data_IF_826953379189
#
_entry.id   IF_826953379189
#
_cell.length_a   1.000
_cell.length_b   1.000
_cell.length_c   1.000
_cell.angle_alpha   90.00
_cell.angle_beta   90.00
_cell.angle_gamma   90.00
#
_symmetry.space_group_name_H-M   'P 1'
#
loop_
_entity.id
_entity.type
_entity.pdbx_description
1 polymer ?
#
# COMPACT_ATOMS: atom_id res chain seq x y z
N UNK A 1 -12.53 8.15 -21.30
CA UNK A 1 -12.63 7.77 -19.77
C UNK A 1 -14.06 6.78 -19.43
N UNK A 2 -13.02 6.16 -18.47
CA UNK A 2 -13.83 4.78 -18.39
C UNK A 2 -15.31 5.18 -17.59
N UNK A 3 -16.02 4.23 -17.99
CA UNK A 3 -17.53 4.05 -17.50
C UNK A 3 -17.22 3.98 -16.07
N UNK A 4 -18.28 4.57 -15.52
CA UNK A 4 -18.89 4.93 -14.40
C UNK A 4 -19.16 2.87 -13.86
N UNK A 5 -18.11 2.40 -13.03
CA UNK A 5 -18.10 1.14 -12.48
C UNK A 5 -18.98 1.55 -10.80
N UNK A 6 -19.89 1.28 -10.51
CA UNK A 6 -20.45 1.37 -9.12
C UNK A 6 -19.63 0.94 -7.86
N UNK A 7 -18.98 -0.04 -8.43
CA UNK A 7 -18.23 -0.27 -7.56
C UNK A 7 -16.47 0.37 -7.22
N UNK A 8 -15.97 1.01 -8.02
CA UNK A 8 -15.10 1.56 -7.97
C UNK A 8 -15.37 3.26 -7.70
N UNK A 9 -14.34 3.34 -7.05
CA UNK A 9 -13.92 4.82 -5.98
C UNK A 9 -13.87 5.95 -7.35
N UNK A 10 -14.84 7.08 -7.45
CA UNK A 10 -14.88 8.25 -7.97
C UNK A 10 -13.32 8.93 -7.64
N UNK A 11 -12.41 8.52 -7.81
CA UNK A 11 -10.92 8.47 -7.79
C UNK A 11 -10.47 10.32 -8.05
N UNK A 12 -11.37 10.27 -8.86
CA UNK A 12 -10.64 12.10 -9.12
C UNK A 12 -10.73 13.06 -8.20
N UNK A 13 -12.08 12.37 -7.43
CA UNK A 13 -12.42 13.67 -6.21
C UNK A 13 -11.16 13.51 -5.19
N UNK A 14 -10.23 13.14 -5.09
CA UNK A 14 -9.21 12.96 -4.27
C UNK A 14 -8.02 14.48 -4.46
N UNK A 15 -7.40 14.13 -5.19
CA UNK A 15 -6.14 15.16 -5.29
C UNK A 15 -5.45 15.44 -4.19
N UNK A 16 -5.18 15.04 -2.95
CA UNK A 16 -4.80 15.78 -1.66
C UNK A 16 -3.10 14.90 -1.86
N UNK A 17 -2.49 14.18 -2.58
CA UNK A 17 -1.16 14.12 -2.61
C UNK A 17 -0.98 13.07 -1.56
N UNK A 18 -1.80 12.34 -0.98
CA UNK A 18 -1.53 11.73 0.51
C UNK A 18 -1.86 10.04 -0.19
N UNK A 19 -1.01 9.54 0.66
CA UNK A 19 -0.75 8.14 0.53
C UNK A 19 -0.82 6.87 1.88
N UNK A 20 -1.84 6.33 1.74
CA UNK A 20 -2.13 4.87 2.74
C UNK A 20 -0.66 3.95 3.00
N UNK A 21 -0.12 4.10 4.37
CA UNK A 21 0.56 3.31 4.60
C UNK A 21 0.08 1.91 5.01
N UNK A 22 -0.31 1.21 4.23
CA UNK A 22 -0.52 0.07 4.57
C UNK A 22 0.51 -1.04 4.10
N UNK A 23 0.05 -2.62 4.62
CA UNK A 23 1.08 -3.64 4.81
C UNK A 23 1.36 -4.32 6.18
N UNK A 24 2.45 -4.52 5.93
CA UNK A 24 3.19 -5.39 7.53
C UNK A 24 2.98 -4.32 8.48
N UNK A 25 2.35 -4.51 9.92
CA UNK A 25 2.44 -4.20 11.10
C UNK A 25 3.48 -4.75 12.11
N UNK A 26 3.10 -5.43 13.01
CA UNK A 26 3.93 -6.24 14.05
C UNK A 26 5.47 -5.49 14.37
N UNK A 27 5.60 -4.57 14.66
CA UNK A 27 6.46 -3.60 14.93
C UNK A 27 7.98 -3.48 13.89
N UNK A 28 7.25 -4.34 13.17
CA UNK A 28 8.15 -3.48 11.59
C UNK A 28 8.43 -2.00 11.62
N UNK A 29 9.64 -1.82 11.39
CA UNK A 29 10.44 -0.36 11.50
C UNK A 29 9.92 0.07 10.28
N UNK A 30 9.73 -0.19 8.91
CA UNK A 30 9.35 0.43 7.77
C UNK A 30 9.04 1.57 7.13
N UNK A 31 7.75 1.80 8.33
CA UNK A 31 7.21 2.83 8.52
C UNK A 31 8.01 4.26 8.93
N UNK A 32 8.90 3.63 9.91
CA UNK A 32 9.19 4.79 10.64
C UNK A 32 10.89 5.38 10.06
N UNK A 33 11.26 4.42 8.64
CA UNK A 33 12.12 4.96 8.01
C UNK A 33 11.89 5.12 6.52
N UNK A 34 9.93 5.23 6.21
CA UNK A 34 9.71 5.90 4.97
C UNK A 34 9.51 7.30 5.01
N UNK A 35 8.66 7.17 6.14
CA UNK A 35 7.84 8.48 6.04
C UNK A 35 8.83 9.75 6.77
N UNK A 36 10.06 9.70 6.94
CA UNK A 36 11.21 11.26 6.86
C UNK A 36 11.79 11.26 5.34
N UNK A 37 11.51 10.07 4.20
CA UNK A 37 11.71 10.30 2.96
C UNK A 37 10.62 11.48 2.34
N UNK A 38 9.53 10.76 2.60
CA UNK A 38 8.12 11.43 1.60
C UNK A 38 8.30 12.69 1.86
N UNK A 39 7.53 13.64 0.84
CA UNK A 39 7.08 14.87 0.60
C UNK A 39 6.00 15.24 0.16
N UNK A 40 5.27 14.40 0.61
CA UNK A 40 3.21 14.23 0.20
C UNK A 40 3.09 13.85 1.98
N UNK A 41 1.80 14.00 2.00
CA UNK A 41 0.92 13.64 3.10
C UNK A 41 0.82 12.21 3.40
N UNK A 42 0.27 11.51 4.42
CA UNK A 42 0.34 10.14 4.32
C UNK A 42 -0.43 10.02 5.56
N UNK A 43 -1.11 9.35 5.59
CA UNK A 43 -1.90 8.35 6.79
C UNK A 43 -1.62 6.80 7.30
N UNK A 44 -0.96 7.12 8.44
CA UNK A 44 -0.02 5.67 9.42
C UNK A 44 -1.67 5.21 9.79
N UNK A 45 -1.95 4.30 9.60
CA UNK A 45 -2.93 2.78 10.11
C UNK A 45 -2.55 2.95 11.24
N UNK A 46 -1.26 2.32 11.63
CA UNK A 46 -0.73 1.92 12.91
C UNK A 46 -0.99 2.82 14.46
N UNK A 47 -1.57 2.25 15.34
CA UNK A 47 -2.03 2.46 16.79
C UNK A 47 -2.16 2.12 17.53
N UNK A 48 -1.81 2.33 19.02
CA UNK A 48 -1.20 1.84 20.15
C UNK A 48 -2.83 0.99 20.33
N UNK A 49 -3.83 1.06 20.68
CA UNK A 49 -5.12 1.00 21.18
C UNK A 49 -6.01 0.81 19.79
N UNK A 50 -5.89 -0.56 19.53
CA UNK A 50 -6.79 -0.60 18.41
C UNK A 50 -8.65 -0.27 18.29
N UNK A 51 -9.32 0.34 18.27
CA UNK A 51 -10.99 0.86 18.46
C UNK A 51 -11.45 0.61 17.15
N UNK A 52 -13.10 0.44 17.09
CA UNK A 52 -13.78 0.49 16.22
C UNK A 52 -13.81 1.90 15.21
N UNK A 53 -13.52 2.88 15.89
CA UNK A 53 -13.58 4.29 15.45
C UNK A 53 -12.37 4.25 14.64
N UNK A 54 -10.98 4.24 15.09
CA UNK A 54 -9.62 3.47 14.58
C UNK A 54 -10.27 2.82 13.28
N UNK A 55 -10.76 1.35 13.18
CA UNK A 55 -11.06 0.53 11.93
C UNK A 55 -12.04 1.58 10.74
N UNK A 56 -12.78 2.42 11.50
CA UNK A 56 -13.53 2.92 10.32
C UNK A 56 -12.83 4.23 9.81
N UNK A 57 -11.64 5.13 10.18
CA UNK A 57 -10.90 6.11 10.21
C UNK A 57 -9.95 4.87 8.98
N UNK A 58 -9.63 3.85 8.89
CA UNK A 58 -9.15 3.51 8.46
C UNK A 58 -9.19 3.02 6.98
N UNK A 59 -10.57 2.28 7.01
CA UNK A 59 -11.45 2.18 6.21
C UNK A 59 -11.66 3.11 5.27
N UNK A 60 -11.52 4.51 5.62
CA UNK A 60 -11.59 5.88 5.30
C UNK A 60 -10.91 6.29 4.41
N UNK A 61 -9.84 6.32 5.60
CA UNK A 61 -8.64 6.81 4.45
C UNK A 61 -7.99 5.97 3.36
N UNK A 62 -7.97 4.77 3.44
CA UNK A 62 -7.70 3.96 2.41
C UNK A 62 -8.51 4.32 1.11
N UNK A 63 -9.61 4.56 1.25
CA UNK A 63 -10.76 5.12 0.23
C UNK A 63 -10.12 6.36 -0.45
N UNK A 64 -9.81 7.29 0.30
CA UNK A 64 -9.83 8.47 -0.18
C UNK A 64 -8.35 9.35 -0.26
N UNK A 65 -7.57 8.55 0.56
CA UNK A 65 -5.97 8.88 -0.27
C UNK A 65 -5.70 8.72 -1.62
N UNK A 66 -5.04 9.65 -2.28
CA UNK A 66 -4.01 9.71 -3.22
C UNK A 66 -3.88 8.27 -4.25
N UNK A 67 -2.96 7.82 -3.05
CA UNK A 67 -2.04 6.47 -3.00
C UNK A 67 -2.61 5.47 -1.79
N UNK A 68 -2.20 4.19 -2.05
CA UNK A 68 -2.54 2.72 -1.31
C UNK A 68 -0.90 2.30 -1.32
N UNK A 69 -0.38 2.24 -0.18
CA UNK A 69 0.62 1.49 -0.43
C UNK A 69 0.81 0.70 0.48
N UNK A 70 1.53 -0.67 -0.06
CA UNK A 70 1.31 -2.19 0.80
C UNK A 70 3.05 -2.66 0.82
N UNK A 71 3.75 -2.30 2.24
CA UNK A 71 5.12 -3.07 2.13
C UNK A 71 4.83 -4.64 2.98
N UNK A 72 5.49 -5.12 2.40
CA UNK A 72 5.48 -6.17 3.26
C UNK A 72 6.98 -6.60 3.14
N UNK A 73 7.00 -7.01 4.60
CA UNK A 73 8.40 -7.46 5.36
C UNK A 73 8.29 -8.99 5.65
N UNK A 74 9.67 -9.46 6.33
CA UNK A 74 9.44 -10.58 7.00
C UNK A 74 8.74 -10.44 8.25
N UNK A 75 8.50 -9.64 9.02
CA UNK A 75 7.74 -9.40 10.19
C UNK A 75 6.40 -9.80 9.79
N UNK A 76 5.72 -10.14 8.65
CA UNK A 76 4.25 -10.34 8.99
C UNK A 76 4.24 -11.43 9.16
N UNK A 77 2.56 -11.67 9.83
CA UNK A 77 2.07 -12.78 10.45
C UNK A 77 0.62 -13.20 9.69
N UNK A 78 0.05 -11.88 9.78
CA UNK A 78 -1.20 -12.10 9.15
C UNK A 78 -0.98 -11.86 7.50
N UNK A 79 -2.65 -12.31 6.80
CA UNK A 79 -2.23 -11.81 5.32
C UNK A 79 -3.11 -11.18 4.81
N UNK A 80 -4.04 -10.39 5.84
CA UNK A 80 -5.01 -9.50 5.62
C UNK A 80 -4.64 -8.49 4.17
N UNK A 81 -3.46 -8.04 4.67
CA UNK A 81 -2.39 -7.19 3.06
C UNK A 81 -2.54 -7.36 2.07
N UNK A 82 -2.02 -8.47 2.17
CA UNK A 82 -2.22 -9.45 0.71
C UNK A 82 -3.49 -9.49 -0.31
N UNK A 83 -4.68 -9.28 -0.08
CA UNK A 83 -5.62 -9.47 0.21
C UNK A 83 -6.16 -7.82 -0.61
N UNK A 84 -5.75 -7.43 0.30
CA UNK A 84 -6.18 -5.82 0.62
C UNK A 84 -5.01 -5.12 -1.05
N UNK A 85 -4.25 -5.79 -0.97
CA UNK A 85 -3.69 -4.92 -2.09
C UNK A 85 -4.01 -5.47 -3.23
N UNK A 86 -4.18 -6.80 -3.25
CA UNK A 86 -4.83 -7.89 -4.87
C UNK A 86 -5.66 -6.46 -5.49
N UNK A 87 -7.07 -7.02 -3.95
CA UNK A 87 -8.22 -6.41 -4.29
C UNK A 87 -8.10 -4.72 -4.77
N UNK A 88 -6.59 -3.78 -4.41
CA UNK A 88 -7.02 -2.50 -5.20
C UNK A 88 -6.07 -2.78 -6.14
N UNK A 89 -4.73 -3.04 -6.44
CA UNK A 89 -4.69 -3.20 -7.81
C UNK A 89 -5.35 -3.82 -8.82
N UNK A 90 -7.00 -4.48 -8.89
CA UNK A 90 -7.79 -4.52 -9.33
C UNK A 90 -8.55 -3.48 -9.47
N UNK A 91 -9.03 -2.43 -8.46
CA UNK A 91 -9.99 -1.66 -8.66
C UNK A 91 -9.81 -0.60 -9.24
N UNK A 92 -8.28 -0.27 -8.49
CA UNK A 92 -7.76 1.58 -8.54
C UNK A 92 -6.28 1.09 -8.70
N UNK A 93 -5.45 0.52 -10.13
CA UNK A 93 -4.27 -0.09 -10.62
C UNK A 93 -3.96 1.39 -10.19
N UNK A 94 -3.75 2.37 -10.93
CA UNK A 94 -2.85 3.45 -11.10
C UNK A 94 -2.97 4.24 -9.41
N UNK A 95 -3.41 3.65 -8.39
CA UNK A 95 -3.21 4.45 -7.23
C UNK A 95 -2.45 3.22 -6.14
N UNK A 96 -2.26 2.33 -6.65
CA UNK A 96 -2.00 1.19 -5.70
C UNK A 96 -0.10 0.46 -6.30
N UNK A 97 0.24 1.08 -4.99
CA UNK A 97 1.82 0.49 -4.78
C UNK A 97 2.11 -0.75 -4.34
N UNK A 98 3.11 -1.89 -4.55
CA UNK A 98 3.50 -2.70 -3.68
C UNK A 98 4.57 -2.86 -3.79
N UNK A 99 5.64 -2.67 -2.88
CA UNK A 99 6.96 -3.23 -2.16
C UNK A 99 6.63 -4.34 -1.49
N UNK A 100 7.84 -4.95 -2.09
CA UNK A 100 7.77 -6.63 -1.64
C UNK A 100 9.86 -6.53 -1.34
N UNK A 101 9.68 -5.95 0.33
CA UNK A 101 11.06 -6.43 1.24
C UNK A 101 11.58 -7.78 1.20
N UNK A 102 12.19 -8.42 0.36
CA UNK A 102 11.91 -9.74 0.45
C UNK A 102 13.36 -10.67 1.27
N UNK A 103 13.81 -9.79 2.02
CA UNK A 103 15.19 -9.93 2.96
C UNK A 103 14.56 -10.65 4.00
N UNK A 104 14.63 -11.67 4.74
CA UNK A 104 14.08 -12.74 6.38
C UNK A 104 13.64 -13.39 5.38
N UNK A 105 12.37 -13.80 4.31
CA UNK A 105 12.06 -14.78 4.48
C UNK A 105 12.72 -16.05 3.70
N UNK A 106 11.63 -17.05 4.35
CA UNK A 106 12.47 -18.43 3.13
C UNK A 106 12.59 -18.51 1.86
N UNK A 107 12.81 -19.02 1.45
CA UNK A 107 12.70 -19.84 0.29
C UNK A 107 11.07 -19.60 -0.76
N UNK A 108 10.55 -20.66 0.12
CA UNK A 108 9.06 -20.69 -0.49
C UNK A 108 8.45 -19.74 -0.41
N UNK A 109 8.29 -18.64 0.95
CA UNK A 109 7.79 -17.56 1.11
C UNK A 109 8.21 -16.47 -0.40
N UNK A 110 9.36 -16.26 -0.47
CA UNK A 110 9.80 -15.60 -1.38
C UNK A 110 9.33 -16.11 -2.83
N UNK A 111 8.90 -17.10 -3.26
CA UNK A 111 8.57 -17.47 -4.76
C UNK A 111 6.60 -17.06 -4.56
N UNK A 112 6.84 -17.08 -3.77
CA UNK A 112 4.94 -17.00 -3.11
C UNK A 112 4.84 -15.50 -3.28
N UNK A 113 5.69 -14.99 -2.72
CA UNK A 113 5.06 -13.41 -2.45
C UNK A 113 5.36 -12.46 -4.08
N UNK A 114 6.63 -13.33 -4.84
CA UNK A 114 6.83 -13.21 -5.93
C UNK A 114 6.08 -13.25 -6.79
N UNK A 115 4.86 -13.83 -6.90
CA UNK A 115 3.85 -14.80 -7.81
C UNK A 115 2.70 -13.46 -7.24
N UNK A 116 2.67 -12.81 -5.95
CA UNK A 116 1.95 -11.92 -5.68
C UNK A 116 2.29 -10.33 -6.49
N UNK A 117 3.67 -10.28 -6.49
CA UNK A 117 4.02 -9.13 -7.09
C UNK A 117 3.72 -9.18 -8.48
N UNK A 118 3.66 -10.22 -9.43
CA UNK A 118 3.60 -9.99 -10.63
C UNK A 118 2.20 -10.21 -10.88
N UNK A 119 0.86 -10.92 -10.11
CA UNK A 119 -0.04 -10.18 -10.03
C UNK A 119 -0.52 -8.67 -9.97
N UNK A 120 -0.54 -8.14 -8.93
CA UNK A 120 -0.39 -7.19 -8.92
C UNK A 120 0.06 -5.91 -10.37
N UNK A 121 1.25 -6.56 -10.37
CA UNK A 121 1.84 -5.71 -11.48
C UNK A 121 1.25 -5.83 -12.84
N UNK A 122 0.85 -7.18 -12.99
CA UNK A 122 -0.01 -7.42 -14.37
C UNK A 122 -1.50 -6.35 -14.16
N UNK A 123 -2.03 -6.47 -13.15
CA UNK A 123 -3.44 -5.54 -12.81
C UNK A 123 -3.00 -4.30 -13.26
N UNK A 124 -1.57 -3.57 -13.09
CA UNK A 124 -1.45 -2.84 -13.80
C UNK A 124 -1.20 -1.48 -12.44
N UNK A 125 -1.14 -2.18 -11.15
CA UNK A 125 -0.39 -1.69 -10.21
C UNK A 125 1.48 -1.36 -10.08
N UNK A 126 1.80 -0.34 -9.55
CA UNK A 126 3.18 -0.17 -9.51
C UNK A 126 3.57 -0.97 -8.42
N UNK A 127 5.11 -1.79 -8.62
CA UNK A 127 5.35 -2.46 -8.12
C UNK A 127 7.17 -1.65 -7.54
N UNK A 128 7.29 -1.54 -5.93
CA UNK A 128 8.82 -0.93 -5.78
C UNK A 128 10.24 -2.00 -4.94
N UNK A 129 10.92 -1.95 -5.25
CA UNK A 129 12.00 -3.17 -4.49
C UNK A 129 12.34 -2.58 -3.20
N UNK A 130 12.57 -1.04 -2.99
CA UNK A 130 12.78 -0.75 -1.75
C UNK A 130 12.04 0.37 -1.35
N UNK A 131 12.37 0.85 -0.02
CA UNK A 131 11.61 1.91 0.36
C UNK A 131 11.99 3.35 -0.64
N UNK A 132 13.68 3.48 -0.74
CA UNK A 132 13.91 4.77 -1.62
C UNK A 132 13.46 4.73 -2.92
N UNK A 133 12.98 3.58 -3.99
CA UNK A 133 11.86 3.57 -4.70
C UNK A 133 10.58 3.67 -4.58
N UNK A 134 9.91 3.57 -3.26
CA UNK A 134 8.26 4.08 -3.16
C UNK A 134 8.45 5.58 -2.94
N UNK A 135 9.91 6.25 -2.28
CA UNK A 135 9.55 7.52 -2.03
C UNK A 135 10.19 8.64 -3.32
N UNK A 136 10.46 7.85 -3.59
CA UNK A 136 10.87 8.48 -5.20
C UNK A 136 9.40 8.30 -5.98
N UNK A 137 9.05 7.52 -6.06
CA UNK A 137 7.61 7.22 -6.95
C UNK A 137 6.96 8.37 -6.36
N UNK A 138 6.49 8.39 -4.74
CA UNK A 138 5.59 8.97 -4.35
C UNK A 138 6.14 11.06 -4.71
N UNK A 139 7.14 10.85 -4.54
CA UNK A 139 7.91 12.24 -4.82
C UNK A 139 7.86 13.13 -5.81
N UNK A 140 7.65 12.32 -6.85
CA UNK A 140 8.41 12.50 -8.33
C UNK A 140 7.42 13.85 -8.92
N UNK A 141 6.07 14.31 -7.98
CA UNK A 141 5.24 15.53 -8.76
C UNK A 141 5.86 16.66 -7.84
N UNK A 142 7.01 16.47 -6.68
CA UNK A 142 6.86 17.54 -6.01
C UNK A 142 8.01 18.43 -5.90
#
# INVERSE_FOLDING_TARGET
>A
MHIKDPNKIIVAKKGNNKVFLGGTCNESKWRDELIPMLKIDYFNPVVDDWTEDCMKEEIKQREICDYVLYVITSDMTGVYSIAEVVDDSNKRPDETIFCFLDNGFDKDQKKSLGQVKKMVKDNGATVCDSLADVARYLNRSK
#
